data_IF_150252779822
#
_entry.id   IF_150252779822
#
_cell.length_a   1.000
_cell.length_b   1.000
_cell.length_c   1.000
_cell.angle_alpha   90.00
_cell.angle_beta   90.00
_cell.angle_gamma   90.00
#
_symmetry.space_group_name_H-M   'P 1'
#
loop_
_entity.id
_entity.type
_entity.pdbx_description
1 polymer ?
#
# COMPACT_ATOMS: atom_id res chain seq x y z
N UNK A 1 26.43 71.89 7.77
CA UNK A 1 26.45 71.23 6.48
C UNK A 1 26.40 69.95 6.81
N UNK A 2 24.91 69.34 6.11
CA UNK A 2 24.09 68.32 6.71
C UNK A 2 24.29 67.45 5.52
N UNK A 3 25.04 66.35 5.39
CA UNK A 3 24.80 65.35 4.42
C UNK A 3 23.84 64.99 4.72
N UNK A 4 22.88 64.59 3.58
CA UNK A 4 21.33 63.71 3.14
C UNK A 4 21.84 62.78 2.60
N UNK A 5 22.00 61.58 3.68
CA UNK A 5 22.20 59.94 2.70
C UNK A 5 20.65 60.14 2.24
N UNK A 6 20.90 59.98 0.89
CA UNK A 6 19.44 59.23 -0.36
C UNK A 6 19.60 57.85 -0.16
N UNK A 7 18.50 57.03 0.63
CA UNK A 7 18.32 55.68 0.48
C UNK A 7 17.93 55.03 -1.03
N UNK A 8 18.88 54.93 -1.68
CA UNK A 8 18.62 54.06 -3.09
C UNK A 8 17.71 52.91 -2.30
N UNK A 9 16.38 52.83 -2.74
CA UNK A 9 15.50 52.02 -2.64
C UNK A 9 16.05 50.63 -3.47
N UNK A 10 15.70 49.27 -2.90
CA UNK A 10 16.31 48.02 -3.47
C UNK A 10 15.47 47.58 -5.13
N UNK A 11 16.09 47.87 -5.93
CA UNK A 11 15.80 47.44 -6.87
C UNK A 11 15.03 46.12 -7.34
N UNK A 12 13.67 46.51 -8.03
CA UNK A 12 12.69 44.85 -7.59
C UNK A 12 13.72 43.68 -8.81
N UNK A 13 13.53 42.44 -7.91
CA UNK A 13 14.28 41.81 -8.74
C UNK A 13 13.60 40.95 -9.60
N UNK A 14 13.59 41.05 -10.64
CA UNK A 14 12.95 40.65 -12.05
C UNK A 14 13.35 38.79 -11.91
N UNK A 15 12.60 38.35 -11.30
CA UNK A 15 12.74 37.00 -11.04
C UNK A 15 12.12 36.17 -12.61
N UNK A 16 13.33 35.55 -13.39
CA UNK A 16 13.32 35.34 -14.56
C UNK A 16 12.16 33.43 -14.14
N UNK A 17 11.03 32.92 -14.38
CA UNK A 17 10.47 32.11 -14.15
C UNK A 17 10.65 31.19 -14.01
N UNK A 18 11.55 30.47 -14.94
CA UNK A 18 12.48 29.11 -15.15
C UNK A 18 13.38 29.16 -14.63
N UNK A 19 14.52 30.28 -14.43
CA UNK A 19 15.58 30.17 -13.42
C UNK A 19 15.34 30.16 -12.08
N UNK A 20 14.33 30.64 -11.44
CA UNK A 20 14.12 29.97 -10.05
C UNK A 20 14.41 28.26 -10.06
N UNK A 21 13.72 27.65 -10.74
CA UNK A 21 13.92 26.20 -10.66
C UNK A 21 15.82 25.92 -10.72
N UNK A 22 16.32 26.56 -11.78
CA UNK A 22 18.10 26.23 -11.62
C UNK A 22 18.27 27.08 -9.75
N UNK A 23 17.96 27.90 -9.54
CA UNK A 23 18.67 28.51 -8.14
C UNK A 23 17.85 27.27 -7.04
N UNK A 24 16.87 26.95 -7.20
CA UNK A 24 16.07 26.34 -6.08
C UNK A 24 17.07 24.34 -6.29
N UNK A 25 17.35 24.11 -7.49
CA UNK A 25 18.27 23.11 -7.48
C UNK A 25 19.33 22.82 -6.63
N UNK A 26 20.12 23.97 -6.51
CA UNK A 26 21.33 24.21 -5.56
C UNK A 26 20.97 23.93 -4.49
N UNK A 27 20.22 23.71 -3.91
CA UNK A 27 19.89 23.17 -1.95
C UNK A 27 19.25 22.13 -2.11
N UNK A 28 19.29 21.29 -3.71
CA UNK A 28 19.15 19.71 -3.14
C UNK A 28 20.88 18.83 -2.93
N UNK A 29 21.05 18.01 -2.19
CA UNK A 29 21.89 17.41 -1.98
C UNK A 29 21.56 16.18 -3.19
N UNK A 30 20.86 15.90 -3.78
CA UNK A 30 20.13 14.58 -4.88
C UNK A 30 20.79 15.64 -6.27
N UNK A 31 20.93 14.39 -7.21
CA UNK A 31 21.29 14.46 -8.63
C UNK A 31 19.89 15.64 -9.06
N UNK A 32 20.11 16.14 -10.21
CA UNK A 32 18.73 16.90 -10.85
C UNK A 32 17.72 15.93 -11.27
N UNK A 33 17.59 14.95 -11.82
CA UNK A 33 17.11 13.66 -12.19
C UNK A 33 16.39 12.86 -11.23
N UNK A 34 17.20 12.74 -9.86
CA UNK A 34 16.88 12.44 -8.68
C UNK A 34 15.71 13.38 -8.11
N UNK A 35 16.18 14.61 -8.23
CA UNK A 35 15.07 15.68 -7.87
C UNK A 35 14.23 15.64 -8.52
N UNK A 36 13.77 15.37 -9.93
CA UNK A 36 12.53 15.68 -10.20
C UNK A 36 11.87 14.46 -10.14
N UNK A 37 12.35 12.98 -10.31
CA UNK A 37 11.45 11.69 -9.60
C UNK A 37 11.11 12.30 -8.28
N UNK A 38 11.80 12.51 -7.37
CA UNK A 38 11.38 13.09 -5.55
C UNK A 38 10.55 14.13 -6.05
N UNK A 39 10.59 15.36 -5.98
CA UNK A 39 9.39 16.12 -6.72
C UNK A 39 7.97 15.36 -6.78
N UNK A 40 7.96 14.96 -8.40
CA UNK A 40 7.19 14.24 -8.87
C UNK A 40 6.57 13.02 -7.86
N UNK A 41 7.27 12.20 -7.35
CA UNK A 41 5.91 11.25 -6.73
C UNK A 41 5.48 12.11 -5.49
N UNK A 42 6.27 13.10 -4.51
CA UNK A 42 5.35 13.96 -3.52
C UNK A 42 4.41 14.45 -4.42
N UNK A 43 4.33 14.76 -5.24
CA UNK A 43 2.99 16.11 -6.42
C UNK A 43 1.94 15.03 -6.46
N UNK A 44 2.20 13.59 -7.25
CA UNK A 44 1.43 12.51 -7.38
C UNK A 44 0.73 12.37 -6.29
N UNK A 45 1.14 12.06 -5.07
CA UNK A 45 1.14 11.17 -3.91
C UNK A 45 -0.05 12.55 -3.18
N UNK A 46 0.45 14.03 -2.91
CA UNK A 46 -0.02 14.70 -2.33
C UNK A 46 -1.49 15.47 -2.80
N UNK A 47 -1.12 15.62 -4.04
CA UNK A 47 -2.09 16.53 -5.24
C UNK A 47 -3.01 16.07 -6.30
N UNK A 48 -2.40 14.85 -6.48
CA UNK A 48 -3.36 14.27 -7.49
C UNK A 48 -4.12 13.10 -7.45
N UNK A 49 -2.98 11.81 -5.84
CA UNK A 49 -3.97 10.95 -5.40
C UNK A 49 -4.54 11.35 -3.88
N UNK A 50 -4.25 12.78 -3.36
CA UNK A 50 -4.92 12.85 -2.15
C UNK A 50 -4.60 12.41 -1.05
N UNK A 51 -3.44 12.06 -1.11
CA UNK A 51 -2.30 11.28 0.11
C UNK A 51 -2.27 9.36 0.08
N UNK A 52 -2.97 9.22 -1.02
CA UNK A 52 -3.27 7.66 -1.62
C UNK A 52 -2.09 7.02 -2.35
N UNK A 53 -1.70 5.87 -2.33
CA UNK A 53 -0.93 4.96 -3.17
C UNK A 53 -1.66 5.22 -4.48
N UNK A 54 -0.50 4.96 -5.68
CA UNK A 54 -1.25 5.11 -6.74
C UNK A 54 -0.10 4.54 -8.23
N UNK A 55 -0.74 4.37 -8.94
CA UNK A 55 -0.41 3.31 -10.26
C UNK A 55 -0.34 4.47 -11.22
N UNK A 56 1.36 3.55 -11.95
CA UNK A 56 1.35 4.74 -13.05
C UNK A 56 2.44 3.44 -14.32
N UNK A 57 2.10 3.63 -15.59
CA UNK A 57 3.13 2.56 -16.00
C UNK A 57 4.27 3.25 -16.42
N UNK A 58 5.34 2.20 -16.97
CA UNK A 58 6.52 2.74 -16.94
C UNK A 58 6.32 3.91 -18.28
N UNK A 59 6.06 3.83 -19.02
CA UNK A 59 5.87 4.89 -20.56
C UNK A 59 5.17 6.17 -19.80
N UNK A 60 4.72 6.50 -18.63
CA UNK A 60 3.74 7.23 -18.65
C UNK A 60 4.77 7.94 -17.86
N UNK A 61 6.03 7.58 -16.31
CA UNK A 61 6.95 7.86 -15.76
C UNK A 61 7.76 8.57 -16.99
N UNK A 62 8.04 8.02 -17.98
CA UNK A 62 9.03 8.26 -18.48
C UNK A 62 8.90 9.77 -19.17
N UNK A 63 7.43 9.44 -19.96
CA UNK A 63 6.74 10.98 -20.35
C UNK A 63 6.93 12.00 -19.27
N UNK A 64 6.27 12.11 -18.14
CA UNK A 64 6.22 13.07 -17.45
C UNK A 64 7.93 13.61 -16.92
N UNK A 65 8.40 12.96 -16.45
CA UNK A 65 9.58 13.12 -15.55
C UNK A 65 10.90 13.20 -16.82
N UNK A 66 10.85 12.66 -17.92
CA UNK A 66 12.02 12.82 -18.87
C UNK A 66 12.82 11.85 -18.35
N UNK A 67 12.87 10.85 -17.32
CA UNK A 67 13.89 9.74 -17.07
C UNK A 67 13.93 8.54 -17.73
N UNK A 68 14.79 8.00 -18.56
CA UNK A 68 14.61 6.73 -19.38
C UNK A 68 14.28 5.67 -18.36
N UNK A 69 13.95 4.49 -18.67
CA UNK A 69 13.37 3.38 -17.65
C UNK A 69 14.99 2.93 -16.99
N UNK A 70 15.89 2.68 -17.51
CA UNK A 70 17.52 2.05 -16.80
C UNK A 70 17.60 3.19 -15.72
N UNK A 71 17.99 4.23 -15.73
CA UNK A 71 18.15 5.49 -14.84
C UNK A 71 16.88 5.64 -13.68
N UNK A 72 15.88 5.67 -14.07
CA UNK A 72 14.38 5.52 -13.35
C UNK A 72 14.62 4.50 -12.35
N UNK A 73 14.82 3.00 -12.94
CA UNK A 73 14.84 1.74 -12.02
C UNK A 73 16.35 1.76 -10.77
N UNK A 74 17.03 2.56 -11.32
CA UNK A 74 18.21 2.90 -10.06
C UNK A 74 17.62 3.81 -9.12
N UNK A 75 17.31 4.92 -9.42
CA UNK A 75 16.86 5.93 -8.72
C UNK A 75 15.90 4.94 -7.75
N UNK A 76 14.70 4.70 -8.15
CA UNK A 76 13.72 4.11 -7.61
C UNK A 76 13.99 3.01 -6.40
N UNK A 77 15.50 2.26 -6.81
CA UNK A 77 15.68 1.47 -5.89
C UNK A 77 16.73 2.03 -4.71
N UNK A 78 17.35 3.11 -5.52
CA UNK A 78 18.13 3.75 -4.23
C UNK A 78 16.82 4.47 -3.07
N UNK A 79 15.60 4.92 -3.50
CA UNK A 79 14.40 5.68 -2.72
C UNK A 79 13.95 4.43 -1.98
N UNK A 80 14.25 3.45 -2.83
CA UNK A 80 13.13 1.90 -1.56
C UNK A 80 14.32 1.95 -0.57
N UNK A 81 15.69 1.51 -0.56
CA UNK A 81 16.78 1.76 0.33
C UNK A 81 16.60 2.08 1.15
N UNK A 82 16.57 3.68 0.82
CA UNK A 82 16.08 4.76 1.90
C UNK A 82 14.99 5.18 2.98
N UNK A 83 14.33 3.88 1.89
CA UNK A 83 12.93 3.06 3.60
C UNK A 83 11.87 4.11 2.96
N UNK A 84 11.87 5.37 2.06
CA UNK A 84 10.76 6.26 2.40
C UNK A 84 9.93 6.38 0.79
N UNK A 85 10.24 5.37 0.18
CA UNK A 85 9.55 5.13 -0.80
C UNK A 85 9.16 3.44 -0.90
N UNK A 86 7.89 3.37 -0.54
CA UNK A 86 7.45 1.65 -1.31
C UNK A 86 7.03 2.01 -2.83
N UNK A 87 7.44 0.55 -3.38
CA UNK A 87 6.89 0.40 -4.96
C UNK A 87 6.70 -1.22 -5.64
N UNK A 88 6.04 -1.19 -5.97
CA UNK A 88 6.13 -2.61 -6.53
C UNK A 88 5.38 -2.74 -8.06
N UNK A 89 5.90 -3.98 -8.67
CA UNK A 89 5.38 -3.62 -10.36
C UNK A 89 4.10 -5.06 -9.88
N UNK A 90 2.83 -4.49 -10.65
CA UNK A 90 1.63 -5.09 -10.27
C UNK A 90 2.25 -6.63 -11.04
N UNK A 91 1.72 -7.78 -11.13
CA UNK A 91 1.70 -8.63 -11.82
C UNK A 91 0.58 -8.61 -13.18
N UNK A 92 0.96 -8.71 -14.65
CA UNK A 92 0.06 -8.28 -15.66
C UNK A 92 -0.39 -9.03 -16.02
N UNK A 93 -1.95 -9.46 -15.13
CA UNK A 93 -3.17 -10.15 -15.94
C UNK A 93 -3.49 -9.51 -16.92
N UNK A 94 -5.43 -9.57 -17.02
CA UNK A 94 -6.24 -9.22 -18.50
C UNK A 94 -5.24 -7.53 -19.03
N UNK A 95 -4.45 -6.95 -18.12
CA UNK A 95 -3.68 -5.67 -18.61
C UNK A 95 -2.83 -5.73 -19.48
N UNK A 96 -2.93 -4.97 -20.58
CA UNK A 96 -1.47 -4.80 -21.95
C UNK A 96 -0.10 -4.10 -21.16
N UNK A 97 0.03 -3.77 -19.92
CA UNK A 97 0.92 -3.75 -19.59
C UNK A 97 1.10 -3.28 -18.27
N UNK A 98 2.39 -3.82 -17.65
CA UNK A 98 2.84 -3.71 -15.83
C UNK A 98 2.46 -2.34 -15.58
N UNK A 99 2.06 -2.42 -14.60
CA UNK A 99 1.87 -0.65 -13.90
C UNK A 99 2.53 -1.09 -12.29
N UNK A 100 3.30 -0.38 -12.37
CA UNK A 100 4.11 0.34 -11.03
C UNK A 100 3.05 0.90 -9.83
N UNK A 101 2.98 0.52 -8.82
CA UNK A 101 1.88 1.36 -7.60
C UNK A 101 2.96 1.55 -6.83
N UNK A 102 3.09 2.78 -6.18
CA UNK A 102 3.73 3.74 -5.41
C UNK A 102 3.46 4.06 -4.19
N UNK A 103 3.93 4.18 -3.17
CA UNK A 103 3.59 4.83 -1.91
C UNK A 103 4.95 5.64 -0.91
N UNK A 104 4.54 7.11 -1.09
CA UNK A 104 5.37 7.73 -0.32
C UNK A 104 5.12 7.58 1.21
N UNK A 105 6.11 7.57 2.21
CA UNK A 105 6.02 7.66 3.75
C UNK A 105 6.76 9.03 4.14
N UNK A 106 6.12 10.12 4.24
CA UNK A 106 6.60 11.46 4.69
C UNK A 106 7.00 11.10 6.01
N UNK A 107 6.91 10.88 7.13
CA UNK A 107 7.44 10.65 8.25
C UNK A 107 9.09 10.23 7.83
N UNK A 108 9.29 8.91 6.89
CA UNK A 108 10.38 8.66 6.73
C UNK A 108 11.02 9.89 5.75
N UNK A 109 10.73 10.59 5.33
CA UNK A 109 11.15 11.45 4.24
C UNK A 109 11.35 12.36 5.29
N UNK A 110 10.90 13.15 6.43
CA UNK A 110 11.14 14.15 7.38
C UNK A 110 12.47 13.55 8.28
N UNK A 111 12.46 12.52 8.20
CA UNK A 111 14.08 11.81 9.12
C UNK A 111 15.16 11.98 8.85
N UNK A 112 15.47 12.06 7.25
CA UNK A 112 15.99 11.64 5.95
C UNK A 112 16.24 13.48 5.38
N UNK A 113 15.73 14.41 5.68
CA UNK A 113 15.54 15.50 4.90
C UNK A 113 16.80 16.21 5.27
N UNK A 114 18.32 16.06 5.94
CA UNK A 114 18.74 16.49 5.70
C UNK A 114 20.23 15.74 4.46
N UNK A 115 19.41 14.62 4.46
CA UNK A 115 20.67 14.17 3.11
C UNK A 115 19.60 14.32 2.08
N UNK A 116 18.54 15.12 1.63
CA UNK A 116 18.15 15.48 0.58
C UNK A 116 18.22 17.13 0.23
N UNK A 117 17.69 17.33 1.17
CA UNK A 117 18.37 19.26 0.84
C UNK A 117 19.36 20.02 1.83
N UNK A 118 19.70 20.55 1.90
CA UNK A 118 20.90 21.61 2.51
C UNK A 118 19.94 22.02 3.60
N UNK A 119 20.19 22.13 5.24
CA UNK A 119 19.78 22.47 6.31
C UNK A 119 19.34 24.14 6.78
N UNK A 120 20.65 24.70 5.98
CA UNK A 120 20.87 26.11 6.12
C UNK A 120 19.85 26.82 4.96
N UNK A 121 19.30 26.10 4.57
CA UNK A 121 18.58 26.70 2.90
C UNK A 121 17.08 27.39 3.79
N UNK A 122 15.84 28.10 2.56
CA UNK A 122 14.89 28.75 2.64
C UNK A 122 14.09 27.34 2.24
N UNK A 123 14.42 26.02 1.56
CA UNK A 123 14.00 25.25 0.96
C UNK A 123 14.17 24.70 1.82
N UNK A 124 15.10 24.18 2.58
CA UNK A 124 14.86 22.90 3.71
C UNK A 124 13.75 23.54 5.13
N UNK A 125 13.73 24.84 5.26
CA UNK A 125 12.09 25.14 5.97
C UNK A 125 11.31 24.91 5.16
N UNK A 126 10.78 25.00 3.99
CA UNK A 126 10.08 25.20 3.51
C UNK A 126 9.63 23.69 3.57
N UNK A 127 10.46 22.89 3.29
CA UNK A 127 9.98 21.25 3.17
C UNK A 127 9.54 20.83 4.73
N UNK A 128 10.31 21.33 5.50
CA UNK A 128 10.17 21.09 7.01
C UNK A 128 8.57 21.09 7.30
N UNK A 129 8.03 22.66 7.04
CA UNK A 129 6.62 23.13 7.13
C UNK A 129 5.52 22.16 6.18
N UNK A 130 6.34 21.72 4.78
CA UNK A 130 5.58 20.97 4.05
C UNK A 130 5.31 19.89 4.31
N UNK A 131 6.30 18.43 5.10
CA UNK A 131 6.26 17.22 5.25
C UNK A 131 5.42 17.45 7.00
N UNK A 132 5.28 18.21 7.72
CA UNK A 132 4.43 18.35 8.89
C UNK A 132 3.01 18.72 8.25
N UNK A 133 2.83 19.25 7.41
CA UNK A 133 1.30 19.05 7.29
C UNK A 133 0.95 18.30 6.51
N UNK A 134 1.91 17.40 5.27
CA UNK A 134 1.78 16.03 4.85
C UNK A 134 1.31 14.71 5.61
N UNK A 135 2.14 14.59 6.97
CA UNK A 135 1.66 13.36 7.84
C UNK A 135 0.63 13.75 8.83
N UNK A 136 0.06 15.23 8.80
CA UNK A 136 -1.24 15.54 9.84
C UNK A 136 -2.42 15.09 8.25
N UNK A 137 -2.35 15.29 6.69
CA UNK A 137 -3.23 14.86 5.76
C UNK A 137 -3.39 13.61 5.61
N UNK A 138 -2.03 13.11 5.52
CA UNK A 138 -1.68 11.52 5.23
C UNK A 138 -2.31 10.65 6.13
N UNK A 139 -2.05 11.02 7.42
CA UNK A 139 -2.64 10.15 8.72
C UNK A 139 -4.52 10.18 8.84
N UNK A 140 -4.46 11.48 8.80
CA UNK A 140 -6.48 11.55 8.21
C UNK A 140 -6.87 10.80 7.40
N UNK A 141 -5.93 10.37 6.20
CA UNK A 141 -6.48 9.85 5.17
C UNK A 141 -6.21 8.28 5.35
N UNK A 142 -5.10 8.06 5.93
CA UNK A 142 -4.87 6.64 6.19
C UNK A 142 -6.16 6.10 7.23
N UNK A 143 -6.73 7.02 8.26
CA UNK A 143 -8.08 6.22 8.83
C UNK A 143 -9.27 6.61 8.08
N UNK A 144 -9.07 6.85 7.11
CA UNK A 144 -10.20 6.61 5.93
C UNK A 144 -9.48 5.91 4.48
N UNK A 145 -8.67 4.94 4.44
CA UNK A 145 -8.15 4.89 3.11
C UNK A 145 -7.49 3.78 4.03
N UNK A 146 -8.18 2.17 2.80
CA UNK A 146 -7.49 0.82 3.00
C UNK A 146 -5.94 1.10 2.08
N UNK A 147 -5.28 1.93 2.44
CA UNK A 147 -3.95 1.67 1.62
C UNK A 147 -3.04 0.94 2.13
N UNK A 148 -3.54 -0.80 2.11
CA UNK A 148 -2.65 -1.54 2.79
C UNK A 148 -1.05 -1.90 2.10
N UNK A 149 -0.26 -1.74 2.87
CA UNK A 149 1.20 -1.92 2.65
C UNK A 149 1.19 -3.39 2.12
N UNK A 150 1.97 -4.82 0.95
CA UNK A 150 1.89 -5.61 0.56
C UNK A 150 2.40 -6.82 2.16
N UNK A 151 3.29 -5.79 2.76
CA UNK A 151 3.73 -6.74 3.99
C UNK A 151 2.15 -6.89 5.16
N UNK A 152 1.64 -5.97 5.22
CA UNK A 152 0.46 -5.71 6.09
C UNK A 152 -0.57 -6.84 5.61
N UNK A 153 -0.58 -6.61 4.40
CA UNK A 153 -1.59 -7.52 4.20
C UNK A 153 -1.19 -9.06 3.73
N UNK A 154 -0.22 -9.55 3.33
CA UNK A 154 0.95 -10.83 3.90
C UNK A 154 0.72 -11.09 5.47
N UNK A 155 0.63 -10.27 6.26
CA UNK A 155 0.78 -10.75 7.46
C UNK A 155 -0.89 -10.84 7.96
N UNK A 156 -1.87 -10.28 7.60
CA UNK A 156 -3.23 -10.36 7.55
C UNK A 156 -3.71 -11.30 6.67
N UNK A 157 -3.17 -12.09 5.87
CA UNK A 157 -3.66 -13.08 4.88
C UNK A 157 -2.80 -14.58 5.96
N UNK A 158 -1.78 -14.26 6.58
CA UNK A 158 -1.19 -15.21 7.68
C UNK A 158 -2.15 -15.23 8.91
N UNK A 159 -2.69 -14.38 9.50
CA UNK A 159 -3.40 -13.92 10.91
C UNK A 159 -4.81 -14.52 10.09
N UNK A 160 -5.25 -14.82 8.79
CA UNK A 160 -6.77 -15.33 8.56
C UNK A 160 -6.48 -16.63 8.74
N UNK A 161 -5.46 -17.12 7.72
CA UNK A 161 -5.40 -18.70 8.01
C UNK A 161 -5.18 -19.02 8.79
N UNK A 162 -4.89 -18.94 9.84
CA UNK A 162 -4.37 -19.46 11.38
C UNK A 162 -6.31 -18.88 11.89
N UNK A 163 -6.99 -17.95 11.87
CA UNK A 163 -8.36 -17.58 11.89
C UNK A 163 -8.90 -18.81 11.94
N UNK A 164 -9.29 -19.18 10.56
CA UNK A 164 -9.73 -19.93 9.95
C UNK A 164 -9.90 -21.29 10.18
N UNK A 165 -8.07 -21.67 10.30
CA UNK A 165 -7.04 -22.86 10.83
C UNK A 165 -8.32 -22.98 12.46
N UNK A 166 -7.92 -22.62 13.26
CA UNK A 166 -8.39 -22.16 14.88
C UNK A 166 -10.14 -22.54 15.05
N UNK A 167 -10.49 -21.52 13.63
CA UNK A 167 -12.72 -22.15 13.73
C UNK A 167 -12.88 -23.70 13.64
N UNK A 168 -12.05 -23.94 11.86
CA UNK A 168 -12.17 -25.50 11.72
C UNK A 168 -11.82 -26.62 13.01
N UNK A 169 -10.79 -26.17 13.89
CA UNK A 169 -10.42 -27.33 14.92
C UNK A 169 -11.39 -27.23 15.81
N UNK A 170 -12.02 -25.63 16.45
CA UNK A 170 -13.17 -25.39 17.43
C UNK A 170 -14.25 -26.22 16.94
N UNK A 171 -14.70 -26.35 15.50
CA UNK A 171 -15.76 -27.01 15.02
C UNK A 171 -15.55 -28.43 15.03
N UNK A 172 -14.79 -28.92 14.80
CA UNK A 172 -14.47 -30.69 14.70
C UNK A 172 -14.68 -31.08 16.30
N UNK A 173 -13.83 -30.11 17.23
CA UNK A 173 -14.02 -30.64 18.48
C UNK A 173 -16.02 -30.28 19.02
N UNK A 174 -16.14 -30.16 19.19
CA UNK A 174 -17.56 -29.92 18.96
C UNK A 174 -18.84 -30.58 18.15
N UNK A 175 -18.24 -30.68 16.90
CA UNK A 175 -18.68 -31.95 16.54
C UNK A 175 -19.00 -32.92 16.93
N UNK A 176 -17.57 -33.33 16.91
CA UNK A 176 -17.13 -34.56 17.79
C UNK A 176 -17.60 -35.36 19.48
N UNK A 177 -18.16 -33.86 20.07
CA UNK A 177 -18.92 -34.39 21.40
C UNK A 177 -19.60 -33.98 20.99
N UNK A 178 -20.87 -33.45 20.34
CA UNK A 178 -22.08 -33.45 19.53
C UNK A 178 -22.32 -34.99 19.26
N UNK A 179 -21.39 -35.73 18.51
CA UNK A 179 -21.08 -37.19 18.12
C UNK A 179 -21.16 -38.18 19.34
N UNK A 180 -20.32 -37.91 20.41
CA UNK A 180 -20.40 -38.78 21.62
C UNK A 180 -21.49 -38.77 22.03
N UNK A 181 -21.99 -37.19 22.53
CA UNK A 181 -23.26 -37.43 23.17
C UNK A 181 -24.44 -37.77 22.67
N UNK A 182 -24.43 -38.51 21.77
CA UNK A 182 -25.72 -38.51 20.44
C UNK A 182 -26.51 -37.42 20.26
N UNK A 183 -26.17 -36.28 20.32
CA UNK A 183 -26.78 -34.98 20.03
C UNK A 183 -27.08 -34.89 18.17
N UNK A 184 -25.71 -35.54 17.53
CA UNK A 184 -26.12 -35.61 16.68
C UNK A 184 -25.39 -36.78 15.85
N UNK A 185 -25.98 -37.34 14.38
CA UNK A 185 -25.51 -38.15 13.97
C UNK A 185 -24.37 -38.28 13.12
N UNK A 186 -23.51 -39.34 13.11
CA UNK A 186 -22.52 -39.10 11.90
C UNK A 186 -21.11 -39.51 12.76
N UNK A 187 -20.02 -39.40 12.00
CA UNK A 187 -18.77 -40.12 12.58
C UNK A 187 -18.06 -38.80 12.74
N UNK A 188 -17.08 -39.53 14.21
CA UNK A 188 -15.60 -38.55 14.12
C UNK A 188 -15.14 -37.98 13.64
N UNK A 189 -14.91 -36.94 13.48
CA UNK A 189 -13.82 -36.37 11.97
C UNK A 189 -12.53 -35.43 13.03
N UNK A 190 -11.19 -36.11 12.29
CA UNK A 190 -10.34 -35.97 12.93
C UNK A 190 -9.90 -34.16 12.26
N UNK A 191 -8.87 -33.68 12.98
CA UNK A 191 -8.64 -32.13 12.58
C UNK A 191 -7.32 -32.23 12.17
N UNK A 192 -7.53 -32.07 10.75
CA UNK A 192 -6.70 -32.16 9.70
C UNK A 192 -5.84 -30.21 9.71
N UNK A 193 -5.38 -30.60 8.74
CA UNK A 193 -4.49 -28.52 8.24
C UNK A 193 -5.40 -28.26 7.22
N UNK A 194 -6.12 -27.42 7.66
CA UNK A 194 -6.76 -26.54 6.15
C UNK A 194 -5.31 -26.28 4.84
N UNK A 195 -6.18 -27.19 3.79
CA UNK A 195 -5.50 -27.16 3.11
C UNK A 195 -4.95 -25.79 1.91
N UNK A 196 -4.46 -25.00 2.46
CA UNK A 196 -3.59 -23.70 2.13
C UNK A 196 -2.89 -23.63 0.59
N UNK A 197 -3.47 -23.94 -0.19
CA UNK A 197 -2.34 -24.25 -1.51
C UNK A 197 -2.14 -22.80 -1.81
N UNK A 198 -0.93 -22.41 -2.69
CA UNK A 198 -0.50 -21.25 -3.10
C UNK A 198 -1.66 -20.39 -4.30
N UNK A 199 -2.25 -21.36 -4.77
CA UNK A 199 -3.25 -21.01 -6.05
C UNK A 199 -4.14 -20.13 -5.02
N UNK A 200 -4.84 -20.47 -3.94
CA UNK A 200 -5.43 -19.86 -2.81
C UNK A 200 -5.07 -18.35 -2.67
N UNK A 201 -3.63 -18.18 -2.39
CA UNK A 201 -3.23 -16.71 -1.96
C UNK A 201 -3.97 -15.48 -2.57
N UNK A 202 -4.29 -15.74 -3.93
CA UNK A 202 -4.90 -14.49 -4.64
C UNK A 202 -6.46 -14.08 -4.20
N UNK A 203 -7.06 -15.21 -3.78
CA UNK A 203 -8.40 -15.32 -3.79
C UNK A 203 -8.65 -14.73 -1.92
N UNK A 204 -7.71 -15.82 -0.82
CA UNK A 204 -7.52 -14.74 0.61
C UNK A 204 -7.39 -13.44 0.33
N UNK A 205 -6.67 -12.62 -0.16
CA UNK A 205 -6.47 -11.42 -0.52
C UNK A 205 -7.75 -10.71 -1.02
N UNK A 206 -8.23 -10.82 -1.82
CA UNK A 206 -9.66 -10.73 -2.43
C UNK A 206 -10.27 -10.67 -1.62
N UNK A 207 -10.75 -11.84 -0.78
CA UNK A 207 -11.83 -11.65 0.69
C UNK A 207 -10.99 -11.27 1.45
N UNK A 208 -10.02 -10.36 2.12
CA UNK A 208 -9.78 -9.70 3.25
C UNK A 208 -9.95 -8.15 2.50
N UNK A 209 -9.50 -7.67 1.08
CA UNK A 209 -9.79 -6.77 0.45
C UNK A 209 -11.55 -6.40 0.63
N UNK A 210 -12.43 -7.49 0.73
CA UNK A 210 -13.78 -7.05 0.19
C UNK A 210 -14.28 -7.15 1.44
N UNK A 211 -14.14 -8.24 2.25
CA UNK A 211 -15.24 -8.47 3.43
C UNK A 211 -14.38 -7.80 4.88
N UNK A 212 -15.00 -7.83 5.82
CA UNK A 212 -14.85 -7.69 7.48
C UNK A 212 -13.91 -8.99 7.78
N UNK A 213 -12.87 -8.98 8.41
CA UNK A 213 -12.88 -10.36 9.18
C UNK A 213 -13.40 -11.35 10.04
N UNK A 214 -14.51 -10.50 10.50
CA UNK A 214 -15.33 -11.19 11.49
C UNK A 214 -16.54 -11.58 10.40
N UNK A 215 -16.64 -11.18 9.59
CA UNK A 215 -17.78 -11.44 8.41
C UNK A 215 -17.56 -12.93 7.90
N UNK A 216 -16.29 -12.73 7.63
CA UNK A 216 -15.58 -13.99 6.35
C UNK A 216 -15.20 -15.37 7.68
N UNK A 217 -15.30 -14.84 9.07
CA UNK A 217 -15.01 -16.16 10.30
C UNK A 217 -16.43 -16.74 10.66
N UNK A 218 -17.52 -15.72 10.61
CA UNK A 218 -18.85 -16.22 10.87
C UNK A 218 -19.53 -17.11 10.17
N UNK A 219 -19.04 -16.68 8.46
CA UNK A 219 -19.74 -17.12 7.24
C UNK A 219 -18.72 -18.89 6.84
N UNK A 220 -17.14 -18.58 7.44
CA UNK A 220 -16.87 -20.05 7.57
C UNK A 220 -16.86 -21.16 8.79
N UNK A 221 -17.87 -20.42 9.95
CA UNK A 221 -18.19 -21.38 10.80
C UNK A 221 -19.17 -21.97 10.00
N UNK A 222 -20.18 -21.26 9.92
CA UNK A 222 -21.51 -21.92 8.85
C UNK A 222 -21.21 -23.18 8.36
N UNK A 223 -20.20 -22.61 7.24
CA UNK A 223 -19.70 -23.43 6.43
C UNK A 223 -19.22 -24.58 6.95
N UNK A 224 -18.30 -24.79 8.17
CA UNK A 224 -17.74 -25.67 8.46
C UNK A 224 -18.84 -26.74 9.45
N UNK A 225 -20.28 -26.08 9.77
CA UNK A 225 -20.74 -26.48 9.83
C UNK A 225 -21.66 -27.36 9.53
N UNK A 226 -22.53 -27.22 7.79
CA UNK A 226 -22.55 -27.78 6.83
C UNK A 226 -22.00 -28.95 6.45
N UNK A 227 -20.76 -28.67 6.48
CA UNK A 227 -19.71 -29.85 5.92
C UNK A 227 -19.70 -31.18 6.86
N UNK A 228 -19.44 -30.38 8.25
CA UNK A 228 -19.28 -31.31 8.86
C UNK A 228 -20.83 -32.57 9.55
N UNK A 229 -22.06 -32.03 9.43
CA UNK A 229 -22.91 -32.56 9.11
C UNK A 229 -23.77 -33.35 7.98
N UNK A 230 -22.66 -33.29 7.20
CA UNK A 230 -23.06 -33.75 5.86
C UNK A 230 -23.96 -33.21 4.97
N UNK A 231 -24.62 -31.97 5.27
CA UNK A 231 -25.55 -31.03 4.41
C UNK A 231 -24.65 -30.19 3.11
N UNK A 232 -23.60 -30.71 3.12
CA UNK A 232 -22.56 -29.83 1.85
C UNK A 232 -21.48 -31.07 1.60
N UNK A 233 -21.42 -31.51 0.76
CA UNK A 233 -20.17 -32.62 0.34
C UNK A 233 -19.26 -31.55 -1.08
N UNK A 234 -18.65 -30.51 -0.40
CA UNK A 234 -17.33 -30.00 -1.66
C UNK A 234 -16.43 -31.23 -1.25
N UNK A 235 -16.01 -31.04 -2.94
CA UNK A 235 -14.89 -31.80 -3.69
C UNK A 235 -13.62 -31.49 -3.41
N UNK A 236 -13.70 -30.09 -2.63
CA UNK A 236 -12.41 -29.20 -2.37
C UNK A 236 -12.86 -28.68 -1.02
N UNK A 237 -12.43 -28.80 0.08
CA UNK A 237 -12.89 -27.75 1.42
C UNK A 237 -12.64 -26.40 1.31
N UNK A 238 -11.45 -26.11 1.04
CA UNK A 238 -11.11 -24.36 1.00
C UNK A 238 -11.38 -24.09 -0.73
N UNK A 239 -11.36 -25.26 -1.63
CA UNK A 239 -11.78 -24.84 -3.01
C UNK A 239 -13.19 -23.90 -3.16
N UNK A 240 -13.81 -24.88 -2.52
CA UNK A 240 -15.29 -24.40 -2.67
C UNK A 240 -15.63 -22.81 -1.66
N UNK A 241 -15.00 -22.77 -0.16
CA UNK A 241 -15.26 -21.58 0.48
C UNK A 241 -14.70 -20.81 -0.29
N UNK A 242 -13.36 -20.94 -0.89
CA UNK A 242 -12.85 -19.32 -2.14
C UNK A 242 -13.25 -19.49 -3.14
N UNK A 243 -14.58 -20.39 -3.71
CA UNK A 243 -14.56 -20.08 -4.98
C UNK A 243 -14.99 -18.51 -5.07
N UNK A 244 -14.19 -18.26 -6.21
CA UNK A 244 -14.96 -16.19 -6.54
C UNK A 244 -15.65 -16.53 -7.76
N UNK A 245 -16.76 -16.20 -7.58
CA UNK A 245 -17.41 -15.81 -9.20
C UNK A 245 -17.14 -14.37 -9.05
N UNK A 246 -16.45 -14.21 -10.36
CA UNK A 246 -16.09 -12.86 -11.68
C UNK A 246 -17.40 -12.36 -12.04
N UNK A 247 -18.19 -12.67 -12.32
CA UNK A 247 -19.78 -12.25 -12.92
C UNK A 247 -20.28 -11.61 -11.83
N UNK A 248 -20.70 -12.21 -10.93
CA UNK A 248 -21.21 -11.47 -9.37
C UNK A 248 -20.27 -10.97 -8.78
N UNK A 249 -19.08 -10.77 -8.99
CA UNK A 249 -17.88 -10.50 -7.85
C UNK A 249 -17.95 -10.97 -6.05
N UNK A 250 -18.36 -12.19 -6.41
CA UNK A 250 -18.90 -12.64 -5.01
C UNK A 250 -18.55 -14.31 -4.63
N UNK A 251 -18.18 -14.48 -3.29
CA UNK A 251 -17.54 -15.75 -2.51
C UNK A 251 -18.89 -16.29 -2.40
N UNK A 252 -19.17 -17.21 -2.10
CA UNK A 252 -20.36 -18.41 -2.19
C UNK A 252 -20.71 -18.46 -0.36
#
# INVERSE_FOLDING_TARGET
MTKIATSVAPAEKIEAPMCVNIVRLQDYLLPPDEVVLFDWLLVKQCYVFHHKSFYYSQRRVEKETRIGRRRFETIVQKFKEQGWLWSEVAPSGTRRSAVRRYLVFYDAIARILPKLVRYDTGTYALYKSYLAKMLQKSKAVGAKSTDRLPADVETEIIALKDRLQATYESRVKLHNEAVASGQTRGNKRVVDQLPFRESFQGYLRKLIEKYPVDTIRHAFLVYCDQVLKEQLRPESFMGYFLHYNAVTDEFP
#
